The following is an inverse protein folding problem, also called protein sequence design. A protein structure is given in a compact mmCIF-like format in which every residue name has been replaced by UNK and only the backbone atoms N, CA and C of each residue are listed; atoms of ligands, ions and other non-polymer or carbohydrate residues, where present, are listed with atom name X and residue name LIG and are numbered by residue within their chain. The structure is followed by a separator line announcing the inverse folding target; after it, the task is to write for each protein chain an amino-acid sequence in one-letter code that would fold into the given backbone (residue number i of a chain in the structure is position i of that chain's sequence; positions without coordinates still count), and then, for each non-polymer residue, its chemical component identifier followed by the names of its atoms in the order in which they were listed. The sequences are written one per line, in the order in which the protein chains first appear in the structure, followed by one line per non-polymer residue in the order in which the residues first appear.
data_IF_105249160534
#
_entry.id   IF_105249160534
#
_cell.length_a   1.000
_cell.length_b   1.000
_cell.length_c   1.000
_cell.angle_alpha   90.00
_cell.angle_beta   90.00
_cell.angle_gamma   90.00
#
_symmetry.space_group_name_H-M   'P 1'
#
loop_
_entity.id
_entity.type
_entity.pdbx_description
1 polymer ?
#
# COMPACT_ATOMS: atom_id res chain seq x y z
N UNK A 1 73.76 4.10 -0.54
CA UNK A 1 73.91 5.10 -0.99
C UNK A 1 74.26 6.83 -1.20
N UNK A 2 74.04 7.05 -0.40
CA UNK A 2 74.17 8.77 0.06
C UNK A 2 76.37 8.55 0.48
N UNK A 3 76.49 7.77 1.36
CA UNK A 3 77.93 7.17 1.64
C UNK A 3 78.81 7.41 0.51
N UNK A 4 78.75 6.80 -0.69
CA UNK A 4 79.44 6.94 -1.88
C UNK A 4 79.55 8.20 -2.35
N UNK A 5 78.42 9.13 -2.34
CA UNK A 5 78.32 10.31 -2.90
C UNK A 5 78.98 11.50 -2.28
N UNK A 6 78.94 11.27 -0.76
CA UNK A 6 79.78 12.10 0.03
C UNK A 6 81.21 12.09 -0.06
N UNK A 7 81.93 10.28 0.01
CA UNK A 7 83.43 10.09 -0.19
C UNK A 7 83.56 10.92 -1.87
N UNK A 8 83.17 10.61 -2.47
CA UNK A 8 83.19 11.18 -4.23
C UNK A 8 83.71 12.50 -3.95
N UNK A 9 82.83 13.68 -3.42
CA UNK A 9 82.84 14.68 -3.17
C UNK A 9 84.18 15.04 -2.90
N UNK A 10 84.55 14.54 -1.27
CA UNK A 10 85.62 14.85 -0.49
C UNK A 10 86.79 14.31 -1.71
N UNK A 11 86.90 13.25 -2.12
CA UNK A 11 87.94 13.04 -3.04
C UNK A 11 88.37 14.07 -4.30
N UNK A 12 86.98 14.36 -4.95
CA UNK A 12 87.19 15.80 -5.65
C UNK A 12 87.59 17.12 -5.06
N UNK A 13 87.13 17.14 -3.71
CA UNK A 13 87.35 18.50 -3.15
C UNK A 13 88.77 18.38 -2.54
N UNK A 14 89.52 17.50 -2.13
CA UNK A 14 90.77 17.04 -2.01
C UNK A 14 91.64 16.99 -3.19
N UNK A 15 91.22 16.90 -4.34
CA UNK A 15 92.43 16.97 -5.43
C UNK A 15 92.43 18.25 -5.93
N UNK A 16 91.00 18.97 -5.64
CA UNK A 16 90.88 20.09 -6.34
C UNK A 16 91.99 21.25 -5.48
N UNK A 17 92.11 20.97 -4.31
CA UNK A 17 93.02 21.76 -3.35
C UNK A 17 94.41 21.21 -3.20
N UNK A 18 94.85 19.90 -4.05
CA UNK A 18 96.12 19.17 -4.20
C UNK A 18 96.49 19.90 -5.34
N UNK A 19 95.75 19.91 -6.49
CA UNK A 19 96.15 20.79 -7.91
C UNK A 19 96.03 22.07 -7.82
N UNK A 20 95.73 22.95 -6.72
CA UNK A 20 95.58 24.64 -6.36
C UNK A 20 97.13 24.28 -5.57
N UNK A 21 97.37 23.67 -4.65
CA UNK A 21 98.65 23.70 -3.82
C UNK A 21 99.96 23.37 -4.99
N UNK A 22 99.80 22.52 -5.97
CA UNK A 22 100.62 22.23 -7.15
C UNK A 22 100.93 23.68 -8.02
N UNK A 23 99.81 24.08 -8.12
CA UNK A 23 99.50 25.36 -8.92
C UNK A 23 100.53 26.62 -8.02
N UNK A 24 99.81 26.60 -6.90
CA UNK A 24 100.86 27.61 -5.77
C UNK A 24 102.07 27.33 -6.06
N UNK A 25 102.61 26.01 -5.77
CA UNK A 25 104.42 26.12 -5.46
C UNK A 25 105.02 25.79 -6.89
N UNK A 26 104.12 25.21 -8.16
CA UNK A 26 104.69 26.16 -9.36
C UNK A 26 104.77 27.16 -10.05
N UNK A 27 104.01 28.19 -9.76
CA UNK A 27 103.67 29.37 -9.33
C UNK A 27 105.20 30.03 -8.45
N UNK A 28 105.11 29.81 -7.26
CA UNK A 28 106.90 30.01 -6.39
C UNK A 28 107.78 29.73 -7.29
N UNK A 29 107.82 28.70 -7.85
CA UNK A 29 109.25 27.81 -8.78
C UNK A 29 109.38 28.63 -9.74
N UNK A 30 108.25 29.32 -10.60
CA UNK A 30 108.56 30.46 -11.73
C UNK A 30 109.10 31.61 -11.35
N UNK A 31 108.28 32.28 -10.26
CA UNK A 31 108.49 33.65 -9.33
C UNK A 31 109.87 32.95 -8.90
N UNK A 32 110.57 32.23 -8.54
CA UNK A 32 112.29 32.20 -8.13
C UNK A 32 113.06 31.99 -9.48
N UNK A 33 112.60 31.84 -10.26
CA UNK A 33 113.69 31.29 -11.67
C UNK A 33 113.11 33.01 -12.76
N UNK A 34 112.05 33.45 -11.86
CA UNK A 34 111.88 35.10 -12.92
C UNK A 34 112.92 35.95 -11.57
N UNK A 35 112.89 35.69 -10.69
CA UNK A 35 113.85 36.88 -9.68
C UNK A 35 115.34 36.42 -9.80
N UNK A 36 115.72 35.24 -10.09
CA UNK A 36 116.74 35.23 -10.52
C UNK A 36 117.31 35.50 -12.22
N UNK A 37 116.57 35.35 -12.78
CA UNK A 37 116.92 35.92 -14.09
C UNK A 37 116.98 37.53 -14.15
N UNK A 38 115.81 38.16 -13.23
CA UNK A 38 115.50 40.18 -13.24
C UNK A 38 117.04 40.68 -12.37
N UNK A 39 117.59 39.44 -11.57
CA UNK A 39 118.95 39.97 -11.07
C UNK A 39 120.06 40.06 -11.83
N UNK A 40 120.29 38.95 -12.98
CA UNK A 40 121.36 39.03 -14.01
C UNK A 40 121.10 40.21 -14.84
N UNK A 41 119.85 40.86 -14.63
CA UNK A 41 119.89 42.12 -16.19
C UNK A 41 120.34 43.09 -15.60
N UNK A 42 120.25 43.73 -14.03
CA UNK A 42 120.84 44.93 -13.63
C UNK A 42 121.95 45.40 -13.24
N UNK A 43 123.04 44.54 -13.50
CA UNK A 43 124.37 44.97 -12.75
C UNK A 43 125.31 45.00 -14.32
N UNK A 44 125.14 44.44 -15.86
CA UNK A 44 125.94 44.43 -16.32
C UNK A 44 125.14 45.17 -17.69
N UNK A 45 125.07 46.59 -18.28
CA UNK A 45 125.16 46.98 -19.37
C UNK A 45 125.91 48.33 -19.41
N UNK A 46 126.93 47.70 -20.10
CA UNK A 46 128.30 48.57 -21.08
C UNK A 46 127.65 49.11 -22.17
N UNK A 47 127.99 50.36 -22.44
CA UNK A 47 127.62 50.98 -23.34
C UNK A 47 127.75 50.44 -24.70
N UNK A 48 127.52 49.80 -25.54
CA UNK A 48 127.73 49.58 -26.96
C UNK A 48 126.80 49.66 -28.10
N UNK A 49 126.43 50.26 -28.62
CA UNK A 49 125.91 50.05 -30.44
C UNK A 49 124.15 50.42 -30.36
N UNK A 50 123.95 51.83 -30.78
CA UNK A 50 122.79 52.15 -31.37
C UNK A 50 121.73 51.30 -31.68
N UNK A 51 121.11 50.17 -31.78
CA UNK A 51 119.98 49.48 -31.89
C UNK A 51 119.19 49.94 -31.10
N UNK A 52 118.37 50.48 -31.07
CA UNK A 52 117.42 51.06 -30.49
C UNK A 52 115.84 50.08 -31.37
N UNK A 53 116.02 48.96 -31.15
CA UNK A 53 114.37 48.46 -31.66
C UNK A 53 113.36 48.95 -31.93
N UNK A 54 113.17 49.84 -33.20
CA UNK A 54 111.92 50.42 -33.14
C UNK A 54 110.51 49.38 -33.32
N UNK A 55 110.38 49.53 -31.31
CA UNK A 55 109.20 48.45 -31.28
C UNK A 55 108.53 49.64 -31.47
N UNK A 56 107.41 49.44 -32.03
CA UNK A 56 105.92 49.88 -32.26
C UNK A 56 105.31 49.74 -31.23
N UNK A 57 105.59 50.68 -29.90
CA UNK A 57 104.78 50.52 -28.83
C UNK A 57 103.22 50.52 -29.07
N UNK A 58 103.02 50.86 -30.15
CA UNK A 58 101.11 50.72 -30.70
C UNK A 58 101.22 49.27 -30.97
N UNK A 59 101.70 48.70 -31.30
CA UNK A 59 101.47 47.38 -31.76
C UNK A 59 100.29 45.86 -30.51
N UNK A 60 101.34 46.43 -28.95
CA UNK A 60 100.40 45.84 -28.19
C UNK A 60 99.35 46.53 -27.64
N UNK A 61 98.62 47.42 -28.00
CA UNK A 61 98.04 48.38 -28.12
C UNK A 61 96.32 47.98 -28.73
N UNK A 62 97.05 47.43 -29.95
CA UNK A 62 96.68 47.33 -31.10
C UNK A 62 95.56 45.34 -31.27
N UNK A 63 96.92 44.86 -30.90
CA UNK A 63 96.29 43.63 -30.50
C UNK A 63 95.65 43.32 -28.95
N UNK A 64 95.68 44.15 -28.10
CA UNK A 64 94.94 43.95 -27.30
C UNK A 64 93.53 44.73 -27.07
N UNK A 65 93.74 45.34 -28.06
CA UNK A 65 92.09 46.13 -28.69
C UNK A 65 91.31 45.13 -29.49
N UNK A 66 92.00 44.16 -30.33
CA UNK A 66 91.04 43.33 -31.29
C UNK A 66 90.64 42.28 -30.21
N UNK A 67 91.44 41.43 -29.21
CA UNK A 67 90.86 40.22 -28.36
C UNK A 67 90.13 41.43 -27.54
N UNK A 68 90.11 42.54 -27.04
CA UNK A 68 89.09 43.06 -26.25
C UNK A 68 87.75 43.22 -26.93
N UNK A 69 87.86 43.48 -28.31
CA UNK A 69 86.80 43.70 -29.37
C UNK A 69 86.21 42.30 -29.89
N UNK A 70 86.97 41.34 -30.04
CA UNK A 70 86.44 39.87 -30.49
C UNK A 70 86.12 39.20 -29.11
N UNK A 71 86.01 39.40 -27.58
CA UNK A 71 85.55 38.83 -26.72
C UNK A 71 84.13 39.60 -26.62
N UNK A 72 84.49 41.18 -26.25
CA UNK A 72 83.12 41.55 -26.61
C UNK A 72 82.31 40.93 -27.11
N UNK A 73 82.36 40.94 -28.31
CA UNK A 73 81.29 40.35 -29.74
C UNK A 73 81.05 38.62 -29.29
N UNK A 74 81.98 37.87 -28.45
CA UNK A 74 81.45 36.68 -28.39
C UNK A 74 80.35 36.67 -27.22
N UNK A 75 80.49 37.62 -25.79
CA UNK A 75 80.03 37.86 -24.95
C UNK A 75 78.87 38.42 -25.59
N UNK A 76 78.18 39.49 -26.05
CA UNK A 76 76.90 39.81 -26.96
C UNK A 76 76.63 38.68 -27.42
N UNK A 77 76.73 37.72 -28.31
CA UNK A 77 76.62 36.58 -28.87
C UNK A 77 75.84 35.91 -27.80
N UNK A 78 77.30 35.38 -26.44
CA UNK A 78 76.65 34.25 -25.78
C UNK A 78 75.18 35.08 -24.91
N UNK A 79 75.05 36.01 -24.69
CA UNK A 79 73.57 36.59 -23.74
C UNK A 79 72.68 36.54 -24.59
N UNK A 80 72.83 36.77 -25.97
CA UNK A 80 71.52 36.60 -26.78
C UNK A 80 71.47 35.17 -26.98
N UNK A 81 72.44 34.73 -27.12
CA UNK A 81 71.82 33.07 -26.93
C UNK A 81 71.41 32.65 -25.73
N UNK A 82 71.89 32.99 -24.74
CA UNK A 82 71.10 32.67 -23.39
C UNK A 82 69.75 33.18 -23.48
N UNK A 83 69.73 34.30 -23.70
CA UNK A 83 68.33 34.96 -24.01
C UNK A 83 67.17 34.31 -24.70
N UNK A 84 67.50 34.20 -26.03
CA UNK A 84 66.67 32.81 -26.94
C UNK A 84 66.86 31.61 -26.49
N UNK A 85 67.56 30.94 -25.70
CA UNK A 85 67.33 29.82 -24.82
C UNK A 85 65.98 30.02 -23.68
N UNK A 86 66.38 31.37 -23.12
CA UNK A 86 65.49 30.99 -22.23
C UNK A 86 63.94 31.17 -22.42
N UNK A 87 63.95 31.90 -23.21
CA UNK A 87 62.88 32.56 -24.09
C UNK A 87 62.11 31.10 -24.94
N UNK A 88 62.95 30.30 -25.22
CA UNK A 88 62.72 29.13 -25.54
C UNK A 88 62.19 28.05 -24.73
N UNK A 89 62.74 27.71 -23.59
CA UNK A 89 62.25 27.24 -22.08
C UNK A 89 61.25 27.54 -21.62
N UNK A 90 60.73 28.97 -21.72
CA UNK A 90 59.28 29.55 -20.95
C UNK A 90 58.36 29.10 -21.77
N UNK A 91 58.57 28.70 -23.58
CA UNK A 91 57.37 28.98 -24.74
C UNK A 91 57.43 27.03 -24.30
N UNK A 92 58.14 26.41 -23.81
CA UNK A 92 58.13 24.83 -23.45
C UNK A 92 57.43 24.68 -22.48
N UNK A 93 58.13 25.20 -21.30
CA UNK A 93 57.60 25.12 -19.78
C UNK A 93 55.74 25.20 -20.04
N UNK A 94 55.46 26.25 -20.42
CA UNK A 94 54.07 26.93 -20.87
C UNK A 94 53.10 26.05 -21.63
N UNK A 95 54.03 25.00 -22.77
CA UNK A 95 53.51 24.30 -23.79
C UNK A 95 53.12 23.34 -23.10
N UNK A 96 54.30 22.50 -21.48
CA UNK A 96 54.34 21.39 -20.91
C UNK A 96 53.07 21.27 -19.76
N UNK A 97 53.41 22.81 -19.18
CA UNK A 97 51.82 22.93 -18.55
C UNK A 97 50.76 22.53 -18.77
N UNK A 98 50.01 22.96 -20.48
CA UNK A 98 49.10 23.34 -21.14
C UNK A 98 48.55 21.63 -21.07
N UNK A 99 49.90 21.09 -21.49
CA UNK A 99 49.59 19.91 -21.95
C UNK A 99 49.14 18.62 -20.90
N UNK A 100 49.87 19.06 -19.57
CA UNK A 100 49.89 18.16 -18.31
C UNK A 100 47.91 18.73 -17.56
N UNK A 101 47.85 19.47 -18.18
CA UNK A 101 46.38 19.92 -17.11
C UNK A 101 45.37 19.79 -18.61
N UNK A 102 45.47 19.27 -19.70
CA UNK A 102 44.89 18.59 -20.43
C UNK A 102 44.89 16.96 -20.39
N UNK A 103 45.72 16.75 -20.13
CA UNK A 103 46.28 14.93 -19.51
C UNK A 103 45.59 15.07 -18.27
N UNK A 104 44.98 15.27 -17.27
CA UNK A 104 44.42 15.78 -15.91
C UNK A 104 42.99 15.80 -16.23
N UNK A 105 42.69 16.84 -16.95
CA UNK A 105 41.33 16.81 -17.29
C UNK A 105 40.60 15.44 -18.39
N UNK A 106 41.21 15.15 -19.28
CA UNK A 106 41.30 13.80 -20.02
C UNK A 106 40.98 12.72 -19.24
N UNK A 107 41.99 12.41 -17.92
CA UNK A 107 42.19 11.39 -16.94
C UNK A 107 40.94 11.58 -16.36
N UNK A 108 40.48 12.77 -15.35
CA UNK A 108 39.34 12.95 -15.16
C UNK A 108 37.90 12.19 -15.48
N UNK A 109 37.68 12.82 -16.86
CA UNK A 109 36.65 12.56 -17.95
C UNK A 109 36.87 10.78 -17.95
N UNK A 110 37.84 10.03 -17.80
CA UNK A 110 37.92 8.80 -18.26
C UNK A 110 38.01 8.17 -16.86
N UNK A 111 38.21 8.71 -15.70
CA UNK A 111 37.58 7.90 -14.41
C UNK A 111 35.85 8.12 -14.36
N UNK A 112 35.38 9.25 -14.94
CA UNK A 112 33.90 9.30 -14.83
C UNK A 112 33.67 8.41 -15.68
N UNK A 113 33.60 8.31 -17.30
CA UNK A 113 32.97 7.33 -17.96
C UNK A 113 33.27 5.90 -17.34
N UNK A 114 34.25 5.90 -16.44
CA UNK A 114 34.07 4.34 -16.12
C UNK A 114 33.23 3.66 -14.57
N UNK A 115 32.74 4.65 -15.13
CA UNK A 115 31.45 4.96 -13.47
C UNK A 115 30.15 4.67 -14.03
N UNK A 116 30.21 4.95 -15.23
CA UNK A 116 28.76 4.73 -16.54
C UNK A 116 28.40 3.50 -16.26
N UNK A 117 29.36 2.42 -16.43
CA UNK A 117 28.26 0.62 -16.11
C UNK A 117 27.91 -0.03 -15.00
N UNK A 118 28.64 1.16 -13.82
CA UNK A 118 27.91 1.01 -12.63
C UNK A 118 26.78 1.53 -12.20
N UNK A 119 26.34 2.45 -12.98
CA UNK A 119 25.32 3.49 -12.97
C UNK A 119 24.16 2.63 -13.34
N UNK A 120 24.58 2.09 -14.99
CA UNK A 120 23.79 1.14 -15.83
C UNK A 120 23.20 -0.08 -15.12
N UNK A 121 24.31 -0.97 -14.43
CA UNK A 121 24.31 -1.63 -13.81
C UNK A 121 22.92 -1.51 -12.67
N UNK A 122 23.02 -0.27 -11.91
CA UNK A 122 21.94 0.32 -11.10
C UNK A 122 20.62 0.01 -11.29
N UNK A 123 20.72 0.76 -13.00
CA UNK A 123 19.32 1.43 -13.31
C UNK A 123 18.55 0.02 -13.75
N UNK A 124 19.39 -1.13 -14.35
CA UNK A 124 19.13 -2.27 -14.20
C UNK A 124 18.53 -3.21 -13.39
N UNK A 125 19.37 -2.80 -12.47
CA UNK A 125 18.46 -3.86 -11.36
C UNK A 125 17.60 -2.83 -10.73
N UNK A 126 17.42 -1.74 -10.79
CA UNK A 126 15.74 -1.02 -10.45
C UNK A 126 15.06 -1.76 -10.77
N UNK A 127 15.45 -1.38 -12.32
CA UNK A 127 14.17 -1.62 -13.55
C UNK A 127 13.68 -3.21 -12.87
N UNK A 128 14.69 -4.86 -12.70
CA UNK A 128 14.13 -6.00 -12.22
C UNK A 128 13.50 -5.87 -11.03
N UNK A 129 13.84 -4.65 -10.33
CA UNK A 129 13.16 -4.79 -8.82
C UNK A 129 11.65 -4.38 -9.18
N UNK A 130 11.38 -2.68 -9.75
CA UNK A 130 9.97 -2.66 -9.76
C UNK A 130 9.35 -3.54 -11.60
N UNK A 131 10.31 -4.26 -11.75
CA UNK A 131 9.08 -5.47 -12.42
C UNK A 131 8.75 -6.38 -11.43
N UNK A 132 9.85 -6.87 -10.83
CA UNK A 132 8.95 -7.41 -9.36
C UNK A 132 8.34 -6.84 -8.43
N UNK A 133 8.14 -6.01 -8.33
CA UNK A 133 7.03 -5.45 -7.28
C UNK A 133 5.54 -5.54 -8.33
N UNK A 134 5.60 -5.21 -10.14
CA UNK A 134 4.54 -5.35 -10.42
C UNK A 134 4.22 -6.46 -10.80
N UNK A 135 4.81 -7.76 -10.30
CA UNK A 135 4.29 -8.92 -10.43
C UNK A 135 3.27 -9.15 -9.10
N UNK A 136 4.49 -8.86 -7.82
CA UNK A 136 3.66 -8.69 -6.91
C UNK A 136 2.41 -7.72 -6.33
N UNK A 137 2.39 -7.23 -7.22
CA UNK A 137 0.56 -6.29 -6.98
C UNK A 137 0.19 -7.07 -7.94
N UNK A 138 0.48 -8.12 -8.90
CA UNK A 138 -0.90 -8.91 -9.88
C UNK A 138 -1.13 -9.83 -8.94
N UNK A 139 -0.48 -10.49 -8.42
CA UNK A 139 -0.69 -11.80 -7.25
C UNK A 139 -2.08 -10.90 -6.63
N UNK A 140 -1.29 -9.75 -5.81
CA UNK A 140 -2.48 -9.34 -4.71
C UNK A 140 -3.41 -8.55 -4.98
N UNK A 141 -3.60 -8.10 -6.12
CA UNK A 141 -4.44 -8.06 -6.77
C UNK A 141 -5.92 -9.27 -7.33
N UNK A 142 -5.22 -10.32 -7.60
CA UNK A 142 -6.05 -11.54 -8.02
C UNK A 142 -6.60 -12.09 -6.64
N UNK A 143 -5.56 -12.21 -5.20
CA UNK A 143 -5.70 -12.52 -4.31
C UNK A 143 -7.23 -11.38 -3.60
N UNK A 144 -6.70 -10.16 -3.37
CA UNK A 144 -7.84 -9.31 -3.23
C UNK A 144 -9.36 -10.04 -4.01
N UNK A 145 -9.60 -9.57 -5.31
CA UNK A 145 -10.37 -10.35 -6.12
C UNK A 145 -11.32 -11.57 -5.31
N UNK A 146 -10.13 -12.63 -4.83
CA UNK A 146 -10.77 -13.55 -4.80
C UNK A 146 -11.29 -13.55 -2.65
N UNK A 147 -10.74 -12.50 -2.64
CA UNK A 147 -11.40 -11.68 -1.04
C UNK A 147 -12.42 -11.12 -1.04
N UNK A 148 -13.04 -10.48 -2.66
CA UNK A 148 -14.14 -10.20 -2.44
C UNK A 148 -15.04 -10.97 -2.67
N UNK A 149 -15.06 -11.72 -3.38
CA UNK A 149 -15.90 -12.86 -4.20
C UNK A 149 -16.27 -13.86 -2.93
N UNK A 150 -15.49 -14.36 -2.28
CA UNK A 150 -15.50 -14.52 -0.48
C UNK A 150 -16.48 -13.73 0.45
N UNK A 151 -16.11 -12.68 0.29
CA UNK A 151 -17.34 -11.64 1.12
C UNK A 151 -18.65 -11.90 0.47
N UNK A 152 -18.61 -11.46 -0.66
CA UNK A 152 -20.15 -11.61 -1.34
C UNK A 152 -20.71 -12.29 -1.19
N UNK A 153 -20.31 -13.90 -1.38
CA UNK A 153 -20.69 -15.18 -0.96
C UNK A 153 -21.29 -15.41 0.27
N UNK A 154 -20.52 -14.76 1.50
CA UNK A 154 -20.83 -15.03 2.23
C UNK A 154 -21.82 -14.09 3.22
N UNK A 155 -21.94 -13.06 2.56
CA UNK A 155 -23.15 -11.92 2.96
C UNK A 155 -24.09 -12.67 1.77
N UNK A 156 -23.85 -13.49 1.31
CA UNK A 156 -25.56 -14.31 0.34
C UNK A 156 -26.25 -14.71 1.03
N UNK A 157 -24.63 -16.31 1.48
CA UNK A 157 -25.21 -17.05 2.60
C UNK A 157 -25.86 -16.37 3.76
N UNK A 158 -25.49 -15.86 4.67
CA UNK A 158 -26.08 -14.69 5.45
C UNK A 158 -27.93 -14.68 5.45
N UNK A 159 -28.36 -13.67 4.09
CA UNK A 159 -29.35 -13.33 3.59
C UNK A 159 -30.08 -14.29 3.53
N UNK A 160 -29.71 -15.81 2.76
CA UNK A 160 -30.14 -16.75 2.47
C UNK A 160 -30.93 -17.36 4.20
N UNK A 161 -29.59 -17.47 4.96
CA UNK A 161 -29.77 -17.86 6.22
C UNK A 161 -30.71 -16.99 7.25
N UNK A 162 -31.06 -15.75 7.33
CA UNK A 162 -31.94 -15.07 7.17
C UNK A 162 -33.45 -15.07 6.83
N UNK A 163 -33.61 -14.82 5.89
CA UNK A 163 -34.87 -15.11 4.99
C UNK A 163 -35.20 -16.79 5.03
N UNK A 164 -34.24 -18.08 5.34
CA UNK A 164 -35.17 -19.22 5.93
C UNK A 164 -35.36 -19.16 6.62
N UNK A 165 -34.71 -18.22 8.24
CA UNK A 165 -35.31 -18.53 9.19
C UNK A 165 -36.97 -17.64 9.48
N UNK A 166 -36.93 -16.78 8.57
CA UNK A 166 -38.35 -15.82 8.42
C UNK A 166 -39.24 -16.64 8.06
N UNK A 167 -39.04 -17.36 6.42
CA UNK A 167 -39.46 -18.15 6.37
C UNK A 167 -39.88 -19.31 7.50
N UNK A 168 -39.35 -19.89 7.47
CA UNK A 168 -39.72 -21.23 9.13
C UNK A 168 -40.15 -20.57 10.16
N UNK A 169 -39.71 -19.51 10.51
CA UNK A 169 -41.11 -18.86 11.44
C UNK A 169 -42.15 -18.88 11.27
N UNK A 170 -42.70 -17.99 10.40
CA UNK A 170 -43.97 -18.14 9.31
C UNK A 170 -44.57 -19.04 9.56
N UNK A 171 -43.87 -20.12 8.71
CA UNK A 171 -44.46 -21.72 8.50
C UNK A 171 -45.17 -21.77 10.22
N UNK A 172 -44.33 -22.00 11.13
CA UNK A 172 -44.37 -22.60 12.45
C UNK A 172 -45.49 -21.89 13.01
N UNK A 173 -45.69 -20.26 12.47
CA UNK A 173 -47.11 -19.63 13.39
C UNK A 173 -48.51 -20.10 12.61
N UNK A 174 -47.91 -20.06 11.08
CA UNK A 174 -49.28 -20.40 10.36
C UNK A 174 -49.59 -22.01 11.26
N UNK A 175 -48.73 -22.97 11.51
CA UNK A 175 -48.99 -24.13 11.76
C UNK A 175 -49.88 -24.25 13.07
N UNK A 176 -49.08 -23.28 14.23
CA UNK A 176 -50.03 -23.02 15.21
C UNK A 176 -51.40 -22.03 15.57
N UNK A 177 -51.77 -21.40 14.24
CA UNK A 177 -52.69 -20.49 13.63
C UNK A 177 -53.77 -21.51 13.75
N UNK A 178 -53.31 -23.05 12.49
CA UNK A 178 -54.63 -24.10 12.04
C UNK A 178 -54.69 -24.57 13.10
N UNK A 179 -53.55 -25.37 14.40
CA UNK A 179 -54.02 -25.68 15.68
C UNK A 179 -54.92 -25.33 16.48
N UNK A 180 -54.58 -23.79 16.82
CA UNK A 180 -55.63 -22.90 17.52
C UNK A 180 -57.31 -22.67 16.79
N UNK A 181 -57.62 -22.78 15.93
CA UNK A 181 -58.98 -22.58 14.21
C UNK A 181 -59.30 -24.10 14.48
N UNK A 182 -58.58 -25.45 14.68
CA UNK A 182 -59.08 -26.67 15.33
C UNK A 182 -59.62 -26.80 16.05
N UNK A 183 -58.91 -26.06 17.32
CA UNK A 183 -59.50 -26.67 18.63
C UNK A 183 -60.64 -26.12 18.73
N UNK A 184 -60.59 -24.27 18.28
CA UNK A 184 -61.73 -23.20 18.64
C UNK A 184 -63.19 -24.07 17.42
N UNK A 185 -62.83 -24.75 16.60
CA UNK A 185 -64.23 -25.46 15.72
C UNK A 185 -63.92 -26.93 16.29
N UNK A 186 -63.65 -27.75 17.38
CA UNK A 186 -63.75 -28.33 17.66
C UNK A 186 -64.71 -28.23 19.11
N UNK A 187 -64.29 -27.37 19.64
CA UNK A 187 -64.91 -26.67 21.14
C UNK A 187 -66.24 -26.00 20.64
N UNK A 188 -66.52 -25.85 19.46
CA UNK A 188 -67.43 -25.17 18.90
C UNK A 188 -68.65 -26.45 18.39
N UNK A 189 -68.21 -27.72 17.57
CA UNK A 189 -68.86 -28.45 17.67
C UNK A 189 -69.64 -29.41 18.79
N UNK A 190 -68.82 -29.19 19.80
CA UNK A 190 -69.18 -30.05 21.31
C UNK A 190 -70.45 -29.09 21.94
N UNK A 191 -69.73 -27.89 21.61
CA UNK A 191 -70.90 -26.80 22.33
C UNK A 191 -72.38 -26.80 21.82
N UNK A 192 -72.12 -26.87 20.39
CA UNK A 192 -73.36 -27.36 19.11
C UNK A 192 -74.07 -28.30 19.72
N UNK A 193 -73.30 -29.47 19.85
CA UNK A 193 -74.07 -31.25 20.23
C UNK A 193 -74.43 -30.81 21.57
N UNK A 194 -73.99 -30.23 22.82
CA UNK A 194 -74.52 -30.45 23.72
C UNK A 194 -76.07 -29.15 23.75
N UNK A 195 -75.72 -28.25 23.12
CA UNK A 195 -77.30 -27.17 22.93
C UNK A 195 -78.00 -27.87 22.31
N UNK A 196 -77.87 -29.01 21.17
CA UNK A 196 -78.83 -29.89 20.25
C UNK A 196 -79.62 -30.92 21.49
N UNK A 197 -78.72 -31.87 21.81
CA UNK A 197 -79.10 -32.73 23.29
C UNK A 197 -79.76 -31.48 24.28
N UNK A 198 -79.49 -30.69 24.14
CA UNK A 198 -80.55 -30.04 25.81
C UNK A 198 -82.11 -29.89 25.04
N UNK A 199 -81.64 -29.27 23.52
CA UNK A 199 -83.32 -28.55 22.86
C UNK A 199 -84.10 -30.32 22.75
N UNK A 200 -83.08 -30.97 22.20
CA UNK A 200 -84.23 -32.53 22.13
C UNK A 200 -84.73 -32.71 23.48
N UNK A 201 -84.11 -32.61 24.76
CA UNK A 201 -84.72 -33.12 25.55
C UNK A 201 -85.63 -32.25 26.33
N UNK A 202 -85.23 -30.85 25.79
CA UNK A 202 -86.65 -29.76 26.56
C UNK A 202 -88.08 -30.18 26.23
N UNK A 203 -87.90 -30.30 24.16
CA UNK A 203 -88.89 -30.84 23.71
C UNK A 203 -89.33 -32.26 24.04
N UNK A 204 -89.05 -33.37 24.60
CA UNK A 204 -89.41 -34.14 24.96
C UNK A 204 -90.30 -33.94 25.89
N UNK A 205 -89.42 -33.00 27.02
CA UNK A 205 -90.48 -32.61 28.20
C UNK A 205 -91.27 -32.12 28.14
N UNK A 206 -91.43 -31.41 27.09
CA UNK A 206 -92.35 -30.08 26.50
C UNK A 206 -93.65 -30.88 25.53
N UNK A 207 -93.38 -32.20 25.19
CA UNK A 207 -94.61 -32.82 24.44
C UNK A 207 -95.24 -33.66 25.79
N UNK A 208 -94.36 -34.35 26.45
CA UNK A 208 -94.61 -35.10 27.36
C UNK A 208 -96.04 -34.22 28.22
N UNK A 209 -95.54 -33.11 28.75
CA UNK A 209 -96.30 -32.31 29.29
C UNK A 209 -97.53 -32.09 28.53
N UNK A 210 -97.75 -31.60 27.19
CA UNK A 210 -98.52 -31.01 26.64
C UNK A 210 -99.89 -32.86 26.34
N UNK A 211 -99.25 -34.10 26.26
CA UNK A 211 -99.78 -35.18 26.31
C UNK A 211 -100.49 -35.66 27.76
N UNK A 212 -99.75 -35.47 29.04
CA UNK A 212 -100.34 -34.68 30.72
C UNK A 212 -101.35 -34.23 30.33
N UNK A 213 -101.74 -33.13 30.01
CA UNK A 213 -102.50 -32.10 29.96
C UNK A 213 -103.67 -32.18 29.13
N UNK A 214 -103.58 -32.80 27.83
CA UNK A 214 -104.33 -33.12 27.16
C UNK A 214 -105.38 -34.29 28.19
N UNK A 215 -104.70 -35.48 28.47
CA UNK A 215 -105.11 -36.30 29.60
C UNK A 215 -105.68 -35.87 30.36
N UNK A 216 -105.44 -34.89 31.20
CA UNK A 216 -106.03 -34.17 32.54
C UNK A 216 -107.15 -33.53 31.99
N UNK A 217 -107.53 -32.96 30.75
CA UNK A 217 -108.81 -32.27 30.56
C UNK A 217 -109.66 -33.17 29.72
N UNK A 218 -109.25 -34.17 29.34
CA UNK A 218 -110.20 -35.45 28.60
C UNK A 218 -110.44 -35.93 30.63
N UNK A 219 -109.91 -36.57 31.06
CA UNK A 219 -110.02 -36.94 32.40
C UNK A 219 -111.31 -35.99 32.94
N UNK A 220 -110.77 -34.76 33.36
CA UNK A 220 -111.96 -33.69 33.39
C UNK A 220 -113.37 -33.68 33.10
N UNK A 221 -113.34 -33.82 31.49
CA UNK A 221 -114.48 -34.04 30.94
C UNK A 221 -115.18 -34.95 31.22
N UNK A 222 -114.24 -35.94 31.36
CA UNK A 222 -115.11 -37.07 31.71
C UNK A 222 -115.73 -37.34 32.71
N UNK A 223 -115.19 -36.81 33.94
CA UNK A 223 -115.94 -36.00 35.14
C UNK A 223 -116.68 -35.29 35.21
N UNK A 224 -116.67 -34.29 33.96
CA UNK A 224 -117.78 -33.49 34.08
C UNK A 224 -119.17 -34.02 33.10
N UNK A 225 -119.23 -34.63 32.55
CA UNK A 225 -120.05 -35.28 31.04
C UNK A 225 -120.49 -36.63 30.99
N UNK A 226 -119.77 -37.51 31.75
CA UNK A 226 -119.51 -39.19 31.33
C UNK A 226 -119.43 -39.65 29.89
N UNK A 227 -118.48 -39.13 28.94
CA UNK A 227 -118.77 -39.99 27.61
C UNK A 227 -117.20 -39.90 27.23
N UNK A 228 -116.28 -40.83 26.92
CA UNK A 228 -114.90 -40.52 26.21
C UNK A 228 -115.25 -40.17 24.65
N UNK A 229 -114.43 -39.17 24.17
CA UNK A 229 -114.27 -39.47 22.65
C UNK A 229 -113.59 -40.65 22.40
N UNK A 230 -113.42 -40.99 20.96
CA UNK A 230 -113.16 -42.05 20.49
C UNK A 230 -112.23 -42.18 20.12
N UNK A 231 -110.68 -43.20 19.80
CA UNK A 231 -109.31 -42.91 20.42
C UNK A 231 -108.73 -42.74 18.61
N UNK A 232 -108.39 -41.45 18.71
CA UNK A 232 -107.02 -40.72 18.02
C UNK A 232 -106.62 -41.91 16.68
N UNK A 233 -106.30 -42.86 17.00
CA UNK A 233 -106.31 -43.81 16.35
C UNK A 233 -107.01 -44.23 14.53
N UNK A 234 -108.37 -43.95 14.76
CA UNK A 234 -109.64 -43.99 13.74
C UNK A 234 -109.52 -42.79 12.62
N UNK A 235 -109.06 -41.65 13.15
CA UNK A 235 -109.26 -40.36 12.40
C UNK A 235 -108.83 -40.24 10.80
N UNK A 236 -107.84 -41.00 11.38
CA UNK A 236 -106.57 -40.63 9.93
C UNK A 236 -106.38 -42.05 8.85
N UNK A 237 -107.73 -42.34 8.85
CA UNK A 237 -108.06 -43.81 7.83
C UNK A 237 -108.87 -43.09 6.88
N UNK A 238 -109.52 -41.71 7.20
CA UNK A 238 -110.76 -41.49 5.81
C UNK A 238 -109.89 -40.44 5.35
N UNK A 239 -108.66 -39.57 5.11
CA UNK A 239 -109.07 -38.67 3.93
C UNK A 239 -107.54 -39.02 3.47
N UNK A 240 -107.68 -39.59 2.01
CA UNK A 240 -106.65 -40.13 1.27
C UNK A 240 -105.99 -39.39 0.77
N UNK A 241 -104.58 -39.85 1.40
CA UNK A 241 -103.39 -40.31 0.01
C UNK A 241 -102.69 -41.13 0.72
N UNK A 242 -102.45 -42.25 -0.20
CA UNK A 242 -101.50 -43.34 -0.06
C UNK A 242 -100.52 -42.78 -0.75
N UNK A 243 -99.61 -42.20 -0.36
CA UNK A 243 -97.79 -42.20 -0.57
C UNK A 243 -96.63 -43.08 0.51
N UNK A 244 -97.02 -44.53 -0.25
CA UNK A 244 -96.25 -44.96 0.38
C UNK A 244 -94.80 -44.45 0.17
N UNK A 245 -94.25 -44.48 1.40
CA UNK A 245 -92.65 -43.82 1.28
C UNK A 245 -91.74 -44.84 0.60
N UNK A 246 -92.15 -46.16 0.12
CA UNK A 246 -91.20 -47.15 -0.89
C UNK A 246 -91.06 -46.21 -1.77
N UNK A 247 -91.96 -45.31 -2.62
CA UNK A 247 -92.23 -44.92 -3.70
C UNK A 247 -91.28 -43.63 -4.13
N UNK A 248 -90.59 -43.05 -2.88
CA UNK A 248 -89.40 -42.02 -3.16
C UNK A 248 -87.87 -42.72 -3.77
N UNK A 249 -88.27 -42.59 -5.46
CA UNK A 249 -87.19 -43.40 -6.00
C UNK A 249 -86.56 -41.81 -5.78
N UNK A 250 -85.11 -41.80 -4.86
CA UNK A 250 -84.34 -40.54 -5.46
C UNK A 250 -84.09 -40.88 -6.97
N UNK A 251 -83.96 -40.25 -7.38
CA UNK A 251 -83.71 -40.48 -9.26
C UNK A 251 -81.87 -39.84 -8.77
N UNK A 252 -81.08 -41.55 -9.23
CA UNK A 252 -80.21 -41.55 -9.11
C UNK A 252 -79.32 -40.63 -10.21
N UNK A 253 -79.37 -39.23 -10.09
CA UNK A 253 -79.00 -38.41 -11.38
C UNK A 253 -77.66 -38.25 -10.76
N UNK A 254 -77.06 -39.70 -10.91
CA UNK A 254 -75.08 -39.89 -10.64
C UNK A 254 -74.63 -38.96 -11.39
N UNK A 255 -74.59 -38.72 -12.82
CA UNK A 255 -74.21 -37.31 -13.58
C UNK A 255 -74.35 -36.22 -13.55
N UNK A 256 -75.53 -35.89 -12.83
CA UNK A 256 -75.85 -34.40 -12.60
C UNK A 256 -75.23 -33.57 -11.16
N UNK A 257 -74.85 -34.86 -10.32
CA UNK A 257 -74.35 -35.07 -8.96
C UNK A 257 -72.91 -34.98 -8.87
N UNK A 258 -72.71 -35.93 -10.17
CA UNK A 258 -70.86 -35.87 -10.20
C UNK A 258 -70.40 -34.74 -10.70
N UNK A 259 -71.17 -33.87 -11.60
CA UNK A 259 -71.00 -32.81 -12.36
C UNK A 259 -70.93 -31.34 -11.18
N UNK A 260 -71.32 -31.34 -10.40
CA UNK A 260 -71.69 -30.49 -9.91
C UNK A 260 -70.91 -30.23 -8.56
N UNK A 261 -70.46 -31.93 -8.07
CA UNK A 261 -69.64 -32.44 -6.88
C UNK A 261 -68.15 -32.03 -7.93
N UNK A 262 -67.98 -31.95 -8.98
CA UNK A 262 -66.67 -32.10 -9.67
C UNK A 262 -66.28 -30.34 -10.19
N UNK A 263 -67.21 -29.46 -10.12
CA UNK A 263 -67.33 -27.89 -10.38
C UNK A 263 -67.24 -27.56 -9.05
N UNK A 264 -68.00 -28.08 -7.60
CA UNK A 264 -67.57 -27.39 -6.38
C UNK A 264 -66.43 -27.96 -5.97
N UNK A 265 -65.62 -29.02 -6.10
CA UNK A 265 -64.34 -29.64 -5.82
C UNK A 265 -62.91 -28.79 -6.78
N UNK A 266 -63.57 -28.14 -7.95
CA UNK A 266 -62.82 -27.42 -8.56
C UNK A 266 -61.85 -28.84 -9.65
N UNK A 267 -61.60 -28.84 -10.99
CA UNK A 267 -61.23 -29.64 -11.29
C UNK A 267 -59.70 -29.48 -11.57
N UNK A 268 -59.40 -30.57 -10.62
CA UNK A 268 -57.42 -30.86 -10.79
C UNK A 268 -57.15 -31.16 -12.37
N UNK A 269 -57.01 -30.22 -13.20
CA UNK A 269 -56.02 -29.85 -13.84
C UNK A 269 -56.26 -28.93 -15.16
N UNK A 270 -55.36 -28.24 -15.46
CA UNK A 270 -54.93 -27.55 -16.38
C UNK A 270 -53.61 -27.20 -16.32
N UNK A 271 -52.53 -27.64 -16.86
CA UNK A 271 -51.47 -27.22 -17.35
C UNK A 271 -51.55 -26.49 -18.58
N UNK A 272 -51.75 -24.83 -18.05
CA UNK A 272 -51.44 -23.97 -18.96
C UNK A 272 -49.75 -23.21 -19.73
N UNK A 273 -49.45 -23.95 -20.36
CA UNK A 273 -48.22 -23.11 -21.21
C UNK A 273 -48.92 -21.55 -22.15
N UNK A 274 -48.11 -20.65 -21.76
CA UNK A 274 -48.10 -19.91 -23.00
C UNK A 274 -49.26 -19.33 -24.06
N UNK A 275 -49.30 -18.24 -24.35
CA UNK A 275 -48.47 -17.90 -25.46
C UNK A 275 -47.84 -16.04 -25.31
N UNK A 276 -46.98 -15.56 -25.90
CA UNK A 276 -46.44 -14.32 -26.27
C UNK A 276 -45.87 -12.87 -25.96
N UNK A 277 -44.57 -12.95 -25.84
CA UNK A 277 -44.08 -11.29 -26.05
C UNK A 277 -45.22 -10.24 -26.58
N UNK A 278 -44.38 -9.25 -26.84
CA UNK A 278 -43.71 -8.45 -26.54
C UNK A 278 -43.47 -6.91 -25.97
N UNK A 279 -42.86 -6.19 -25.55
CA UNK A 279 -42.41 -4.76 -26.09
C UNK A 279 -43.08 -3.92 -24.37
N UNK A 280 -42.30 -3.46 -23.72
CA UNK A 280 -41.74 -1.67 -23.47
C UNK A 280 -43.12 -0.80 -22.90
N UNK A 281 -43.02 -0.33 -22.20
CA UNK A 281 -42.79 1.18 -21.37
C UNK A 281 -42.86 1.62 -20.22
N UNK A 282 -41.98 2.97 -19.97
CA UNK A 282 -41.77 3.53 -18.37
C UNK A 282 -43.22 3.77 -18.13
N UNK A 283 -43.17 4.10 -16.22
CA UNK A 283 -43.85 4.18 -15.84
C UNK A 283 -42.88 4.91 -14.85
N UNK A 284 -42.13 5.69 -14.72
CA UNK A 284 -41.54 6.61 -13.50
C UNK A 284 -43.06 7.09 -12.61
N UNK A 285 -43.29 6.84 -11.60
CA UNK A 285 -43.73 7.45 -10.24
C UNK A 285 -42.95 7.72 -9.54
N UNK A 286 -42.72 9.01 -9.45
CA UNK A 286 -41.57 9.49 -7.71
C UNK A 286 -42.69 9.81 -7.02
N UNK A 287 -42.31 8.83 -5.35
CA UNK A 287 -42.98 9.26 -4.58
C UNK A 287 -41.82 9.59 -3.39
N UNK A 288 -41.49 11.03 -3.18
CA UNK A 288 -40.50 11.79 -2.27
C UNK A 288 -41.65 11.87 -1.18
N UNK A 289 -40.55 12.36 0.01
CA UNK A 289 -40.75 12.86 1.36
C UNK A 289 -41.21 11.83 2.55
N UNK A 290 -40.27 10.94 3.11
CA UNK A 290 -39.79 12.05 4.57
C UNK A 290 -41.19 11.17 5.28
N UNK A 291 -40.81 10.56 6.52
CA UNK A 291 -41.13 10.59 7.97
C UNK A 291 -40.71 8.74 8.14
N UNK A 292 -39.62 9.14 9.24
CA UNK A 292 -39.26 7.83 10.26
C UNK A 292 -38.05 7.96 10.71
N UNK A 293 -37.49 9.55 11.36
CA UNK A 293 -36.60 9.26 12.09
C UNK A 293 -36.85 10.37 13.51
N UNK A 294 -37.07 9.02 14.49
CA UNK A 294 -37.44 9.47 15.91
C UNK A 294 -37.76 8.65 16.60
N UNK A 295 -36.22 7.60 16.41
CA UNK A 295 -36.26 6.95 17.74
C UNK A 295 -34.52 6.29 17.94
N UNK A 296 -33.45 7.42 18.08
CA UNK A 296 -32.26 7.16 18.60
C UNK A 296 -31.34 8.23 19.07
N UNK A 297 -31.99 8.88 19.61
CA UNK A 297 -30.98 9.68 20.68
C UNK A 297 -31.11 9.69 21.93
N UNK A 298 -29.91 9.07 22.53
CA UNK A 298 -29.56 8.91 23.74
C UNK A 298 -28.39 7.92 24.01
N UNK A 299 -27.14 8.23 24.10
CA UNK A 299 -25.95 8.32 24.95
C UNK A 299 -24.75 8.97 24.56
N UNK A 300 -23.92 9.84 25.47
CA UNK A 300 -23.37 10.52 25.87
C UNK A 300 -21.84 9.57 25.18
N UNK A 301 -20.71 9.68 24.34
CA UNK A 301 -19.31 9.52 24.40
C UNK A 301 -18.89 11.11 24.31
N UNK A 302 -18.32 11.56 25.57
CA UNK A 302 -16.90 12.66 25.39
C UNK A 302 -15.66 12.20 24.96
N UNK A 303 -15.11 12.35 23.91
CA UNK A 303 -13.04 12.82 24.38
C UNK A 303 -13.35 13.50 23.33
N UNK A 304 -12.36 14.50 23.70
CA UNK A 304 -12.16 16.10 22.93
C UNK A 304 -11.11 15.75 22.11
N UNK A 305 -10.86 15.94 20.93
CA UNK A 305 -9.59 16.75 20.77
C UNK A 305 -10.01 18.20 20.89
N UNK A 306 -8.86 18.92 21.35
CA UNK A 306 -7.93 20.04 20.34
C UNK A 306 -7.03 20.88 21.24
N UNK A 307 -6.15 21.42 20.67
CA UNK A 307 -5.45 22.78 21.20
C UNK A 307 -4.03 22.42 22.14
N UNK A 308 -2.74 22.66 21.37
CA UNK A 308 -1.88 23.21 21.23
C UNK A 308 -1.92 24.66 21.66
N UNK A 309 -0.85 25.12 23.03
CA UNK A 309 -0.35 26.62 22.90
C UNK A 309 1.03 26.16 24.21
N UNK A 310 2.30 26.37 23.99
CA UNK A 310 3.27 27.17 24.33
C UNK A 310 3.42 27.17 25.85
N UNK A 311 4.20 26.84 26.65
CA UNK A 311 5.45 27.55 27.54
C UNK A 311 6.23 27.16 27.75
N UNK A 312 7.44 27.95 27.62
CA UNK A 312 9.32 28.45 27.51
C UNK A 312 9.41 27.78 29.10
N UNK A 313 10.59 27.64 29.72
CA UNK A 313 11.44 28.06 30.57
C UNK A 313 11.79 26.77 31.84
N UNK A 314 13.43 27.26 31.64
CA UNK A 314 13.71 26.75 33.20
C UNK A 314 14.72 24.94 33.03
N UNK A 315 15.81 25.08 32.42
CA UNK A 315 16.80 24.14 33.32
C UNK A 315 17.11 25.03 34.77
N UNK A 316 17.22 23.84 35.67
CA UNK A 316 18.18 24.11 37.11
C UNK A 316 18.74 22.62 36.89
N UNK A 317 19.95 21.96 37.61
CA UNK A 317 20.57 20.92 38.09
C UNK A 317 20.37 21.21 39.71
N UNK A 318 20.26 19.91 40.46
CA UNK A 318 21.05 19.45 41.65
C UNK A 318 21.05 18.52 41.41
N UNK A 319 22.63 17.43 41.69
CA UNK A 319 22.86 16.18 42.02
C UNK A 319 22.52 16.19 44.11
N UNK A 320 22.31 15.42 44.44
CA UNK A 320 23.02 14.78 46.14
C UNK A 320 22.41 13.67 46.45
N UNK A 321 23.26 12.35 46.24
CA UNK A 321 23.56 11.31 47.37
C UNK A 321 22.34 10.64 48.03
N UNK A 322 22.67 9.68 47.07
CA UNK A 322 21.88 8.51 48.40
C UNK A 322 23.08 7.97 49.19
N UNK A 323 23.37 7.93 50.17
CA UNK A 323 23.98 7.17 51.26
C UNK A 323 23.22 7.15 52.56
N UNK A 324 22.78 5.57 52.86
CA UNK A 324 22.88 4.82 54.09
C UNK A 324 22.66 2.89 53.62
N UNK A 325 23.71 2.65 53.78
CA UNK A 325 23.95 1.70 55.83
C UNK A 325 22.65 1.59 55.75
N UNK A 326 22.17 0.47 55.89
CA UNK A 326 23.22 -0.43 57.18
C UNK A 326 22.84 -1.46 57.25
N UNK A 327 23.30 -2.34 58.28
CA UNK A 327 23.10 -4.21 58.81
C UNK A 327 23.69 -5.29 57.46
N UNK A 328 24.37 -5.92 58.18
CA UNK A 328 24.54 -7.59 57.88
C UNK A 328 24.35 -7.76 59.43
N UNK A 329 23.85 -9.29 59.78
CA UNK A 329 24.15 -10.25 59.46
C UNK A 329 23.60 -11.52 60.24
N UNK A 330 23.76 -12.65 60.19
CA UNK A 330 24.32 -13.97 59.22
C UNK A 330 22.90 -14.98 58.72
#
# INVERSE_FOLDING_TARGET
MFDNFRDRLQTVQHDLTQGWKSIADKAKAVNKKLVRKTTFITDEIVESGDQCFSCNLEAGSEILSKYQKQWAEIHEASRECAGRAQSADQIISEFSKKCSELHTTMSMFHSELALLPEVIKNIETAKADIDAFGGQIEVLDNLMMDLEEACEKLDLERRKAAQGLKLSMLRHNREDDLEVLKEELQSARERKAVKLLHLERQASIEKRQVYEDAFLEQMNYYIQYGKTEEPISMLHSRSRSSGSLDDVMLEDDTELHTKELDDFFGSETEPSEVPSGVDKEQTTVGLSSEDEELLNQNLPSHTAESTAQNATEKESTDVVKENKEDSEQP
#
